data_IF_751573207776
#
_entry.id   IF_751573207776
#
_cell.length_a   1.000
_cell.length_b   1.000
_cell.length_c   1.000
_cell.angle_alpha   90.00
_cell.angle_beta   90.00
_cell.angle_gamma   90.00
#
_symmetry.space_group_name_H-M   'P 1'
#
loop_
_entity.id
_entity.type
_entity.pdbx_description
1 polymer ?
#
# COMPACT_ATOMS: atom_id res chain seq x y z
N UNK A 1 25.12 0.45 -5.65
CA UNK A 1 24.55 0.69 -6.99
C UNK A 1 24.70 -0.94 -7.73
N UNK A 2 26.22 -1.34 -7.88
CA UNK A 2 26.52 -2.56 -8.88
C UNK A 2 25.73 -3.63 -8.16
N UNK A 3 25.33 -3.93 -7.45
CA UNK A 3 24.77 -4.86 -6.47
C UNK A 3 23.20 -5.01 -7.33
N UNK A 4 22.63 -4.24 -7.42
CA UNK A 4 21.55 -3.60 -7.54
C UNK A 4 21.47 -4.38 -9.16
N UNK A 5 22.17 -3.76 -9.84
CA UNK A 5 22.05 -3.87 -11.32
C UNK A 5 22.38 -4.83 -11.68
N UNK A 6 22.88 -5.82 -11.07
CA UNK A 6 23.65 -7.06 -11.16
C UNK A 6 22.07 -7.91 -11.11
N UNK A 7 21.47 -7.98 -9.86
CA UNK A 7 20.38 -8.69 -9.16
C UNK A 7 18.86 -8.17 -10.28
N UNK A 8 19.17 -7.15 -10.79
CA UNK A 8 17.85 -6.40 -11.70
C UNK A 8 18.06 -6.94 -12.96
N UNK A 9 19.26 -7.12 -13.32
CA UNK A 9 19.98 -7.36 -15.10
C UNK A 9 19.61 -6.13 -15.76
N UNK A 10 20.17 -5.40 -15.14
CA UNK A 10 20.23 -4.45 -16.37
C UNK A 10 21.82 -3.18 -16.11
N UNK A 11 22.14 -2.26 -16.96
CA UNK A 11 23.00 -1.66 -16.72
C UNK A 11 23.24 -0.74 -15.82
N UNK A 12 24.29 -0.34 -15.17
CA UNK A 12 24.70 0.49 -14.25
C UNK A 12 24.15 1.71 -14.01
N UNK A 13 24.45 2.02 -15.29
CA UNK A 13 24.18 3.42 -15.61
C UNK A 13 22.60 3.57 -15.70
N UNK A 14 22.10 2.84 -15.39
CA UNK A 14 20.30 2.81 -15.66
C UNK A 14 20.30 3.10 -14.46
N UNK A 15 20.67 2.13 -13.17
CA UNK A 15 20.64 2.23 -12.31
C UNK A 15 21.05 3.93 -11.50
N UNK A 16 21.68 4.33 -11.86
CA UNK A 16 22.60 5.62 -11.65
C UNK A 16 21.42 6.77 -11.93
N UNK A 17 20.86 6.39 -13.61
CA UNK A 17 19.93 7.93 -13.29
C UNK A 17 18.72 7.17 -12.96
N UNK A 18 18.50 6.39 -12.73
CA UNK A 18 16.99 6.12 -11.81
C UNK A 18 17.23 6.66 -10.77
N UNK A 19 17.94 6.52 -9.69
CA UNK A 19 18.32 7.02 -8.29
C UNK A 19 18.70 8.26 -8.44
N UNK A 20 19.00 9.38 -9.32
CA UNK A 20 19.03 10.88 -9.19
C UNK A 20 17.83 11.05 -10.00
N UNK A 21 16.75 10.38 -10.77
CA UNK A 21 15.34 10.71 -10.99
C UNK A 21 14.41 11.23 -9.62
N UNK A 22 14.41 10.18 -9.00
CA UNK A 22 14.10 9.75 -7.78
C UNK A 22 14.74 10.73 -6.22
N UNK A 23 15.62 11.36 -6.43
CA UNK A 23 15.96 12.64 -5.73
C UNK A 23 15.51 13.49 -5.36
N UNK A 24 15.01 13.86 -4.15
CA UNK A 24 14.39 14.94 -4.07
C UNK A 24 14.98 15.82 -3.10
N UNK A 25 14.79 17.22 -3.10
CA UNK A 25 15.30 18.11 -2.26
C UNK A 25 14.75 17.90 -0.78
N UNK A 26 13.45 17.45 -0.54
CA UNK A 26 13.19 17.22 0.67
C UNK A 26 12.20 15.96 0.50
N UNK A 27 12.72 14.74 1.22
CA UNK A 27 12.24 13.17 0.82
C UNK A 27 11.25 13.14 2.36
N UNK A 28 11.25 13.91 3.34
CA UNK A 28 9.90 14.13 4.35
C UNK A 28 8.96 14.35 3.74
N UNK A 29 8.89 15.45 2.66
CA UNK A 29 7.46 16.15 2.17
C UNK A 29 7.13 15.64 0.74
N UNK A 30 8.03 14.89 0.23
CA UNK A 30 7.91 14.01 -1.19
C UNK A 30 7.22 13.14 -1.74
N UNK A 31 7.53 12.38 -2.74
CA UNK A 31 6.85 11.29 -3.10
C UNK A 31 6.67 10.30 -2.50
N UNK A 32 5.73 9.67 -1.59
CA UNK A 32 5.30 8.50 -0.26
C UNK A 32 4.34 8.75 -0.44
N UNK A 33 4.08 7.41 0.68
CA UNK A 33 2.57 7.14 1.28
C UNK A 33 1.44 6.92 0.30
N UNK A 34 0.57 7.60 0.72
CA UNK A 34 -0.80 7.65 -0.46
C UNK A 34 -0.45 8.50 -1.61
N UNK A 35 0.47 9.20 -1.50
CA UNK A 35 0.47 10.01 -2.89
C UNK A 35 1.76 8.60 -3.75
N UNK A 36 2.13 8.10 -3.36
CA UNK A 36 3.34 7.20 -4.19
C UNK A 36 2.15 5.67 -4.58
N UNK A 37 1.25 5.35 -3.96
CA UNK A 37 -0.25 4.44 -3.90
C UNK A 37 -0.67 4.71 -4.59
N UNK A 38 -1.05 5.90 -4.87
CA UNK A 38 -1.94 6.75 -5.71
C UNK A 38 -1.55 6.56 -7.53
N UNK A 39 -0.16 6.70 -7.28
CA UNK A 39 1.03 6.99 -8.69
C UNK A 39 1.07 5.21 -9.30
N UNK A 40 1.38 4.60 -8.53
CA UNK A 40 1.27 3.33 -8.39
C UNK A 40 0.49 2.17 -7.64
N UNK A 41 -1.13 2.22 -8.05
CA UNK A 41 -1.85 1.52 -6.93
C UNK A 41 -1.64 -0.22 -7.11
N UNK A 42 -0.84 -0.44 -7.62
CA UNK A 42 -0.19 -2.07 -7.88
C UNK A 42 0.70 -2.25 -6.54
N UNK A 43 1.24 -1.34 -5.97
CA UNK A 43 1.71 -1.49 -4.61
C UNK A 43 0.51 -1.32 -3.61
N UNK A 44 -0.46 -0.66 -3.72
CA UNK A 44 -0.91 -1.05 -2.62
C UNK A 44 -2.55 -2.35 -2.80
N UNK A 45 -2.53 -2.81 -4.28
CA UNK A 45 -3.16 -4.26 -4.39
C UNK A 45 -2.63 -5.13 -3.61
N UNK A 46 -1.05 -5.21 -4.07
CA UNK A 46 -0.23 -6.23 -3.39
C UNK A 46 -0.50 -6.04 -1.96
N UNK A 47 0.36 -5.32 -1.59
CA UNK A 47 -0.32 -5.17 0.11
C UNK A 47 -1.53 -5.58 0.39
N UNK A 48 -1.94 -4.68 0.17
CA UNK A 48 -4.07 -5.64 0.64
C UNK A 48 -4.01 -6.97 0.10
N UNK A 49 -3.32 -7.75 -0.67
CA UNK A 49 -3.81 -8.81 -0.83
C UNK A 49 -2.95 -9.35 -0.26
N UNK A 50 -1.79 -9.54 0.37
CA UNK A 50 -1.30 -10.23 1.68
C UNK A 50 -1.67 -10.24 2.51
N UNK A 51 -1.87 -9.24 3.07
CA UNK A 51 -2.50 -9.27 3.91
C UNK A 51 -3.99 -10.09 4.62
N UNK A 52 -4.57 -9.75 3.32
CA UNK A 52 -6.02 -11.05 3.43
C UNK A 52 -5.91 -12.34 3.09
N UNK A 53 -4.95 -12.57 2.22
CA UNK A 53 -4.36 -14.11 2.07
C UNK A 53 -3.89 -14.45 3.18
N UNK A 54 -3.46 -13.64 4.27
CA UNK A 54 -2.48 -14.41 5.57
C UNK A 54 -3.70 -14.35 6.68
N UNK A 55 -4.73 -13.07 6.52
CA UNK A 55 -5.53 -13.23 7.34
C UNK A 55 -6.36 -14.20 7.20
N UNK A 56 -6.73 -14.80 5.94
CA UNK A 56 -7.53 -15.83 5.38
C UNK A 56 -7.22 -17.27 5.84
N UNK A 57 -5.68 -17.55 5.59
CA UNK A 57 -5.00 -18.53 5.98
C UNK A 57 -4.83 -18.65 7.30
N UNK A 58 -4.63 -17.59 8.28
CA UNK A 58 -4.50 -18.02 9.43
C UNK A 58 -5.84 -18.34 9.94
N UNK A 59 -6.87 -17.84 9.27
CA UNK A 59 -9.01 -18.01 9.47
C UNK A 59 -8.55 -19.85 9.34
N UNK A 60 -8.09 -20.22 8.66
CA UNK A 60 -8.44 -21.72 8.44
C UNK A 60 -7.65 -22.68 9.41
N UNK A 61 -6.43 -22.00 9.36
CA UNK A 61 -5.42 -22.84 10.19
C UNK A 61 -5.87 -22.87 11.49
N UNK A 62 -5.89 -21.75 12.26
CA UNK A 62 -6.37 -21.61 13.92
C UNK A 62 -8.07 -21.13 14.25
N UNK A 63 -8.92 -21.50 13.09
CA UNK A 63 -10.47 -21.41 13.45
C UNK A 63 -10.77 -20.28 13.80
N UNK A 64 -10.00 -19.16 13.69
CA UNK A 64 -10.06 -18.14 14.16
C UNK A 64 -9.34 -16.78 13.06
N UNK A 65 -10.30 -16.28 12.21
CA UNK A 65 -10.13 -15.11 11.57
C UNK A 65 -9.76 -13.83 12.40
N UNK A 66 -8.43 -13.43 11.83
CA UNK A 66 -7.93 -11.97 12.64
C UNK A 66 -8.25 -10.40 11.95
N UNK A 67 -8.79 -10.18 12.37
CA UNK A 67 -9.75 -8.18 11.64
C UNK A 67 -8.13 -7.42 11.87
N UNK A 68 -8.17 -7.92 10.36
CA UNK A 68 -7.19 -6.61 9.33
C UNK A 68 -7.85 -5.28 9.83
N UNK A 69 -6.73 -4.61 10.09
CA UNK A 69 -6.49 -2.71 10.21
C UNK A 69 -5.71 -2.50 8.84
N UNK A 70 -6.08 -2.10 8.23
CA UNK A 70 -5.14 -1.44 6.89
C UNK A 70 -5.00 -0.08 6.79
N UNK A 71 -4.26 0.69 7.42
CA UNK A 71 -4.11 2.31 7.25
C UNK A 71 -3.20 2.95 6.62
N UNK A 72 -3.71 4.04 5.44
CA UNK A 72 -2.89 4.55 4.76
C UNK A 72 -2.75 5.50 5.06
N UNK A 73 -1.13 6.15 4.86
CA UNK A 73 -0.21 6.91 5.71
C UNK A 73 -0.42 8.38 4.47
N UNK A 74 -0.27 9.32 5.06
CA UNK A 74 -0.31 10.62 4.81
C UNK A 74 -1.14 11.45 3.62
N UNK A 75 -1.98 11.44 4.21
CA UNK A 75 -3.64 11.61 3.77
C UNK A 75 -3.83 12.97 4.27
N UNK A 76 -4.02 13.75 2.72
CA UNK A 76 -4.17 15.03 3.32
C UNK A 76 -5.77 15.46 2.66
N UNK A 77 -6.10 14.86 1.63
CA UNK A 77 -7.76 14.78 1.09
C UNK A 77 -8.65 13.57 1.67
N UNK A 78 -9.75 13.73 1.59
CA UNK A 78 -10.83 12.26 1.74
C UNK A 78 -10.75 11.92 0.17
N UNK A 79 -10.31 12.58 -1.02
CA UNK A 79 -10.36 11.98 -2.01
C UNK A 79 -9.31 10.93 -2.00
N UNK A 80 -8.10 11.07 -1.50
CA UNK A 80 -7.04 10.47 -1.26
C UNK A 80 -7.11 9.03 -0.92
N UNK A 81 -7.70 9.42 -0.06
CA UNK A 81 -8.27 7.74 1.21
C UNK A 81 -9.16 7.50 0.08
N UNK A 82 -10.49 8.08 -0.15
CA UNK A 82 -11.51 7.46 -1.11
C UNK A 82 -10.78 6.68 -2.11
N UNK A 83 -9.93 7.01 -3.23
CA UNK A 83 -9.49 6.38 -4.50
C UNK A 83 -8.25 4.80 -3.81
N UNK A 84 -7.69 5.15 -3.13
CA UNK A 84 -6.98 4.11 -2.38
C UNK A 84 -8.06 3.17 -1.29
N UNK A 85 -9.05 3.52 -0.63
CA UNK A 85 -9.86 2.46 0.07
C UNK A 85 -10.60 1.50 -1.15
N UNK A 86 -11.22 2.25 -2.26
CA UNK A 86 -11.26 1.32 -3.32
C UNK A 86 -10.50 0.37 -3.72
N UNK A 87 -8.87 0.50 -4.20
CA UNK A 87 -8.60 -0.30 -4.52
C UNK A 87 -8.08 -1.80 -3.73
N UNK A 88 -7.99 -1.50 -1.88
CA UNK A 88 -8.22 -2.46 -0.68
C UNK A 88 -9.42 -2.95 -0.82
N UNK A 89 -10.78 -2.54 -1.01
CA UNK A 89 -11.96 -2.94 -0.92
C UNK A 89 -12.10 -3.90 -1.92
N UNK A 90 -11.84 -3.55 -3.04
CA UNK A 90 -11.79 -4.41 -4.83
C UNK A 90 -10.76 -5.69 -4.31
N UNK A 91 -9.28 -5.55 -3.80
CA UNK A 91 -8.26 -6.69 -3.92
C UNK A 91 -9.16 -7.15 -1.95
N UNK A 92 -10.00 -6.68 -1.72
CA UNK A 92 -10.45 -7.80 -0.40
C UNK A 92 -11.09 -8.68 -1.09
N UNK A 93 -12.47 -7.97 -1.98
CA UNK A 93 -13.00 -8.68 -2.76
C UNK A 93 -12.33 -10.06 -3.70
N UNK A 94 -11.84 -9.59 -4.07
CA UNK A 94 -10.86 -10.93 -4.95
C UNK A 94 -11.09 -11.85 -4.17
N UNK A 95 -9.63 -11.36 -3.08
CA UNK A 95 -9.41 -12.56 -1.90
C UNK A 95 -10.52 -13.47 -1.41
N UNK A 96 -11.40 -12.60 -1.00
CA UNK A 96 -12.65 -13.63 -0.21
C UNK A 96 -13.18 -14.26 -1.42
N UNK A 97 -13.33 -14.05 -2.59
CA UNK A 97 -13.88 -15.06 -3.97
C UNK A 97 -12.96 -15.65 -4.11
N UNK A 98 -11.59 -15.74 -4.39
CA UNK A 98 -10.75 -16.65 -4.52
C UNK A 98 -10.91 -17.99 -3.83
N UNK A 99 -10.67 -17.51 -2.76
CA UNK A 99 -10.18 -18.60 -1.37
C UNK A 99 -11.71 -18.86 -1.07
N UNK A 100 -12.91 -18.31 -1.07
CA UNK A 100 -14.30 -18.84 -0.67
C UNK A 100 -14.44 -18.77 0.90
N UNK A 101 -13.97 -17.66 1.45
CA UNK A 101 -13.72 -17.12 2.92
C UNK A 101 -14.48 -15.79 2.94
N UNK A 102 -15.48 -15.48 3.57
CA UNK A 102 -15.73 -14.43 4.39
C UNK A 102 -14.77 -13.86 5.53
N UNK A 103 -14.06 -12.25 5.79
CA UNK A 103 -13.71 -11.95 6.58
C UNK A 103 -14.27 -10.55 7.07
N UNK A 104 -13.73 -10.08 8.08
CA UNK A 104 -14.30 -8.56 8.40
C UNK A 104 -12.72 -7.83 8.42
N UNK A 105 -12.82 -6.49 8.18
CA UNK A 105 -11.65 -5.65 7.93
C UNK A 105 -11.59 -4.45 8.44
N UNK A 106 -11.15 -3.69 8.39
CA UNK A 106 -11.04 -1.97 8.59
C UNK A 106 -10.02 -1.35 8.08
N UNK A 107 -10.54 -0.44 7.25
CA UNK A 107 -9.84 0.70 6.18
C UNK A 107 -9.91 1.71 7.27
N UNK A 108 -8.67 2.46 7.32
CA UNK A 108 -8.70 3.72 8.05
C UNK A 108 -7.35 4.60 7.58
N UNK A 109 -7.32 5.92 8.15
CA UNK A 109 -6.01 6.52 7.59
C UNK A 109 -5.22 6.93 9.17
N UNK A 110 -4.37 7.60 8.91
CA UNK A 110 -2.87 7.96 9.90
C UNK A 110 -3.59 9.59 9.85
N UNK A 111 -3.73 10.66 10.87
CA UNK A 111 -4.19 11.83 10.95
C UNK A 111 -2.67 12.31 11.15
N UNK A 112 -1.60 12.66 10.50
CA UNK A 112 -0.12 12.70 10.69
C UNK A 112 0.08 13.98 9.54
N UNK A 113 -0.72 14.23 8.98
CA UNK A 113 -0.91 15.74 8.46
C UNK A 113 -1.64 17.16 8.84
N UNK A 114 -1.35 18.08 9.07
CA UNK A 114 -2.27 18.94 9.84
C UNK A 114 -3.25 19.13 9.36
N UNK A 115 -3.04 19.33 7.83
CA UNK A 115 -4.58 19.67 6.56
C UNK A 115 -6.00 17.89 7.14
N UNK A 116 -5.28 17.01 7.18
CA UNK A 116 -6.18 16.03 7.60
C UNK A 116 -6.79 15.87 9.35
N UNK A 117 -5.89 16.57 10.06
CA UNK A 117 -6.96 17.04 11.91
C UNK A 117 -8.02 18.42 11.06
N UNK A 118 -7.29 19.38 10.42
CA UNK A 118 -8.60 20.04 9.70
C UNK A 118 -9.57 19.82 9.14
N UNK A 119 -10.11 18.52 8.80
CA UNK A 119 -10.56 18.47 7.67
C UNK A 119 -11.25 17.19 8.31
N UNK A 120 -11.19 16.36 9.85
CA UNK A 120 -11.41 15.40 10.48
C UNK A 120 -12.96 15.97 10.74
#
# INVERSE_FOLDING_TARGET
>A
MGLVAKAAGVPLDRVRRRASELQEANPMLGHRGCRLAITYPEICEMQARAIFEAAAEVGRSAKKTPVAEVMVPLVSTLEELVQLKKVIEATAQQVQKEQGVNFTYRVGTMVELPRAALQA
#
